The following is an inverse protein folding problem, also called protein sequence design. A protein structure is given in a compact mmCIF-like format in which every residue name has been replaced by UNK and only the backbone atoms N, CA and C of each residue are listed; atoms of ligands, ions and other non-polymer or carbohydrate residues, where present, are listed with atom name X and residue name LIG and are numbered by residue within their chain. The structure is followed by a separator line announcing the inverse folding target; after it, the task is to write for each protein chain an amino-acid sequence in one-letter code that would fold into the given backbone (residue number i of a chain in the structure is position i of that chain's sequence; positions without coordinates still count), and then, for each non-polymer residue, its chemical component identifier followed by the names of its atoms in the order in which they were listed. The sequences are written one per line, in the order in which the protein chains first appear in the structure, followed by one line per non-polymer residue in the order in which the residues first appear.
data_IF_166677570803
#
_entry.id   IF_166677570803
#
_cell.length_a   1.000
_cell.length_b   1.000
_cell.length_c   1.000
_cell.angle_alpha   90.00
_cell.angle_beta   90.00
_cell.angle_gamma   90.00
#
_symmetry.space_group_name_H-M   'P 1'
#
loop_
_entity.id
_entity.type
_entity.pdbx_description
1 polymer ?
#
# COMPACT_ATOMS: atom_id res chain seq x y z
N UNK A 1 6.37 -12.34 -2.16
CA UNK A 1 5.69 -10.95 -2.18
C UNK A 1 6.37 -9.90 -1.31
N UNK A 2 6.24 -8.92 -1.71
CA UNK A 2 7.18 -7.97 -0.50
C UNK A 2 6.37 -6.63 -0.95
N UNK A 3 5.82 -5.55 0.48
CA UNK A 3 4.80 -4.76 0.02
C UNK A 3 5.77 -3.83 1.51
N UNK A 4 5.60 -2.03 0.77
CA UNK A 4 6.35 -1.36 1.98
C UNK A 4 5.19 -0.54 2.83
N UNK A 5 5.21 -0.07 3.71
CA UNK A 5 4.52 0.22 5.18
C UNK A 5 3.24 -0.66 4.94
N UNK A 6 2.20 0.03 4.52
CA UNK A 6 0.75 -0.40 4.29
C UNK A 6 0.50 -0.94 2.81
N UNK A 7 1.24 -0.92 1.85
CA UNK A 7 1.67 -2.48 1.26
C UNK A 7 2.10 -3.89 1.50
N UNK A 8 2.40 -3.72 2.70
CA UNK A 8 2.61 -5.33 3.48
C UNK A 8 0.57 -5.90 3.50
N UNK A 9 -0.01 -5.34 4.12
CA UNK A 9 -1.35 -5.59 3.94
C UNK A 9 -2.14 -6.13 2.64
N UNK A 10 -1.75 -5.45 1.55
CA UNK A 10 -2.00 -5.79 -0.38
C UNK A 10 -0.82 -6.79 0.24
N UNK A 11 0.17 -7.13 -0.11
CA UNK A 11 0.57 -7.97 -0.01
C UNK A 11 0.33 -9.55 0.43
N UNK A 12 -0.08 -9.37 1.87
CA UNK A 12 -0.82 -10.57 2.66
C UNK A 12 -1.76 -10.80 1.87
N UNK A 13 -2.83 -9.80 1.19
CA UNK A 13 -3.80 -9.81 0.86
C UNK A 13 -4.10 -10.92 -0.56
N UNK A 14 -3.01 -10.07 -1.38
CA UNK A 14 -2.52 -10.99 -2.25
C UNK A 14 -1.83 -12.53 -2.61
N UNK A 15 -1.48 -12.81 -1.30
CA UNK A 15 -1.24 -13.89 -1.09
C UNK A 15 -1.92 -14.74 -0.31
N UNK A 16 -2.98 -14.49 -0.32
CA UNK A 16 -4.71 -15.16 0.00
C UNK A 16 -4.55 -15.18 2.13
N UNK A 17 -3.52 -14.83 2.30
CA UNK A 17 -3.15 -14.97 3.93
C UNK A 17 -4.49 -14.18 4.72
N UNK A 18 -5.04 -12.87 3.93
CA UNK A 18 -6.06 -12.09 4.12
C UNK A 18 -7.00 -12.16 3.51
N UNK A 19 -8.30 -11.96 3.81
CA UNK A 19 -9.22 -11.55 2.73
C UNK A 19 -9.00 -10.32 2.40
N UNK A 20 -9.78 -9.80 1.34
CA UNK A 20 -9.62 -8.07 1.09
C UNK A 20 -10.37 -7.19 1.31
N UNK A 21 -11.74 -7.51 2.23
CA UNK A 21 -12.57 -7.08 3.14
C UNK A 21 -11.98 -6.98 4.28
N UNK A 22 -11.65 -8.03 5.16
CA UNK A 22 -10.59 -7.85 6.28
C UNK A 22 -9.66 -6.61 6.16
N UNK A 23 -8.59 -6.75 4.84
CA UNK A 23 -7.12 -5.87 5.07
C UNK A 23 -8.37 -4.54 5.05
N UNK A 24 -9.18 -4.46 3.93
CA UNK A 24 -9.46 -2.99 3.98
C UNK A 24 -9.65 -2.08 5.30
N UNK A 25 -10.95 -3.34 5.97
CA UNK A 25 -11.42 -2.95 7.12
C UNK A 25 -10.33 -2.29 7.95
N UNK A 26 -9.13 -3.07 8.16
CA UNK A 26 -7.52 -2.75 8.85
C UNK A 26 -6.88 -1.97 8.75
N UNK A 27 -7.51 -1.41 7.48
CA UNK A 27 -6.50 -0.17 6.76
C UNK A 27 -7.00 0.70 7.31
N UNK A 28 -8.37 1.08 6.94
CA UNK A 28 -8.99 2.14 7.38
C UNK A 28 -8.69 2.42 9.31
N UNK A 29 -9.00 0.93 10.13
CA UNK A 29 -8.67 1.56 11.58
C UNK A 29 -7.06 1.76 11.63
N UNK A 30 -6.53 1.01 10.94
CA UNK A 30 -4.89 1.99 10.99
C UNK A 30 -4.90 3.25 10.82
N UNK A 31 -5.22 3.79 9.69
CA UNK A 31 -5.22 5.05 9.33
C UNK A 31 -5.78 5.96 10.51
N UNK A 32 -7.45 5.80 11.11
CA UNK A 32 -8.00 6.42 11.83
C UNK A 32 -7.78 6.99 12.76
N UNK A 33 -6.89 5.89 13.45
CA UNK A 33 -5.83 5.57 14.92
C UNK A 33 -5.14 6.79 14.48
N UNK A 34 -3.90 6.30 13.74
CA UNK A 34 -2.76 6.84 13.49
C UNK A 34 -2.88 8.53 13.12
N UNK A 35 -3.95 8.78 12.60
CA UNK A 35 -4.89 9.97 12.43
C UNK A 35 -5.47 10.77 13.63
N UNK A 36 -6.10 9.70 14.42
CA UNK A 36 -6.54 10.61 15.87
C UNK A 36 -4.91 11.13 16.83
N UNK A 37 -4.18 10.15 16.84
CA UNK A 37 -2.80 10.71 17.69
C UNK A 37 -1.90 11.72 16.67
N UNK A 38 -2.04 11.95 15.57
CA UNK A 38 -1.58 12.94 14.78
C UNK A 38 -2.00 14.38 15.29
N UNK A 39 -3.70 14.40 15.09
CA UNK A 39 -4.20 15.88 15.93
C UNK A 39 -3.90 16.00 17.31
N UNK A 40 -3.05 15.04 17.89
CA UNK A 40 -2.98 15.62 19.61
C UNK A 40 -1.71 15.72 19.80
N UNK A 41 -0.40 15.71 18.78
CA UNK A 41 0.77 15.94 18.61
C UNK A 41 1.10 16.64 17.29
N UNK A 42 1.98 17.44 17.68
CA UNK A 42 2.48 18.24 16.39
C UNK A 42 3.82 17.24 15.62
N UNK A 43 3.68 16.43 15.15
CA UNK A 43 4.48 15.11 14.20
C UNK A 43 4.65 15.74 12.85
N UNK A 44 5.84 15.31 12.37
CA UNK A 44 6.27 15.51 11.03
C UNK A 44 7.16 14.32 10.67
N UNK A 45 7.50 13.88 9.11
CA UNK A 45 8.02 12.86 8.57
C UNK A 45 9.15 13.50 7.73
N UNK A 46 10.86 13.39 7.76
CA UNK A 46 11.44 14.00 6.42
C UNK A 46 12.18 12.72 5.87
N UNK A 47 12.71 12.60 4.73
CA UNK A 47 13.12 11.86 3.96
C UNK A 47 14.32 12.26 4.03
N UNK A 48 15.66 11.46 4.28
CA UNK A 48 16.75 12.03 4.14
C UNK A 48 17.69 11.36 2.90
N UNK A 49 18.17 11.87 2.07
CA UNK A 49 19.03 11.25 0.89
C UNK A 49 20.34 11.59 1.35
N UNK A 50 21.16 10.87 0.37
CA UNK A 50 22.63 10.68 0.51
C UNK A 50 22.82 10.56 1.78
N UNK A 51 22.59 10.16 2.93
CA UNK A 51 22.40 10.02 4.31
C UNK A 51 23.16 8.38 4.43
N UNK A 52 24.60 9.17 5.26
CA UNK A 52 25.23 7.49 6.42
C UNK A 52 24.34 7.31 7.49
N UNK A 53 23.92 5.97 7.58
CA UNK A 53 23.01 5.60 8.46
C UNK A 53 23.73 5.80 10.07
N UNK A 54 24.67 5.47 10.51
CA UNK A 54 25.24 5.69 11.80
C UNK A 54 24.88 7.51 12.55
N UNK A 55 25.55 8.25 11.00
CA UNK A 55 25.10 9.91 10.73
C UNK A 55 23.82 10.25 11.08
N UNK A 56 22.84 9.09 10.81
CA UNK A 56 21.37 9.63 11.14
C UNK A 56 20.96 9.28 12.32
N UNK A 57 21.20 7.93 12.26
CA UNK A 57 21.44 7.60 13.99
C UNK A 57 21.52 8.52 14.73
N UNK A 58 22.91 9.79 14.71
CA UNK A 58 22.99 9.77 15.91
C UNK A 58 22.26 11.27 15.83
N UNK A 59 21.88 11.66 14.70
CA UNK A 59 20.93 12.97 14.42
C UNK A 59 20.18 12.80 15.25
N UNK A 60 19.19 11.54 15.00
CA UNK A 60 18.21 11.22 15.71
C UNK A 60 18.39 10.93 17.54
N UNK A 61 19.21 10.42 18.36
CA UNK A 61 19.84 11.05 19.27
C UNK A 61 20.22 12.06 19.78
N UNK A 62 21.07 12.81 19.58
CA UNK A 62 20.97 14.38 19.25
C UNK A 62 19.95 15.35 19.50
N UNK A 63 18.70 15.05 18.97
CA UNK A 63 17.92 15.70 18.55
C UNK A 63 16.85 15.29 19.52
N UNK A 64 16.76 13.79 20.11
CA UNK A 64 15.61 13.53 21.23
C UNK A 64 16.47 14.29 22.42
N UNK A 65 17.87 14.38 22.85
CA UNK A 65 18.10 14.50 23.90
C UNK A 65 18.42 16.56 24.21
N UNK A 66 17.60 16.99 22.69
CA UNK A 66 18.30 18.59 23.12
C UNK A 66 17.15 18.86 22.84
N UNK A 67 15.98 18.75 22.21
CA UNK A 67 14.50 18.81 22.84
C UNK A 67 13.75 18.24 23.25
N UNK A 68 13.95 16.95 23.95
CA UNK A 68 13.38 16.10 24.66
C UNK A 68 12.22 15.49 23.87
N UNK A 69 11.94 14.98 23.16
CA UNK A 69 10.58 14.73 21.79
C UNK A 69 11.45 13.80 21.40
N UNK A 70 10.82 12.72 20.69
CA UNK A 70 10.84 11.42 20.29
C UNK A 70 10.93 11.84 18.87
N UNK A 71 12.08 11.43 18.37
CA UNK A 71 12.12 11.05 16.52
C UNK A 71 13.29 9.85 16.33
N UNK A 72 13.06 9.29 15.45
CA UNK A 72 13.66 7.98 15.11
C UNK A 72 13.53 7.34 13.75
N UNK A 73 14.80 6.79 12.97
CA UNK A 73 14.56 5.91 11.67
C UNK A 73 13.08 5.67 11.43
N UNK A 74 12.06 5.63 10.73
CA UNK A 74 10.68 5.01 10.46
C UNK A 74 11.38 4.26 9.07
N UNK A 75 12.09 4.13 8.36
CA UNK A 75 12.20 3.31 7.23
C UNK A 75 13.50 3.37 6.71
N UNK A 76 14.07 2.43 6.50
CA UNK A 76 15.22 1.94 5.89
C UNK A 76 15.64 1.81 4.36
N UNK A 77 15.27 2.84 4.04
CA UNK A 77 14.41 2.80 2.46
C UNK A 77 15.87 2.03 1.36
N UNK A 78 16.69 2.72 1.44
CA UNK A 78 18.25 2.28 0.63
C UNK A 78 19.60 2.55 1.44
N UNK A 79 21.10 2.00 0.97
CA UNK A 79 21.67 2.41 1.93
C UNK A 79 22.06 4.21 1.83
N UNK A 80 21.75 4.80 1.19
CA UNK A 80 21.54 6.46 1.12
C UNK A 80 20.51 7.09 1.90
N UNK A 81 19.35 5.97 1.70
CA UNK A 81 17.86 6.40 2.00
C UNK A 81 17.73 6.18 2.88
N UNK A 82 17.05 7.06 3.66
CA UNK A 82 15.83 7.08 5.21
C UNK A 82 15.09 7.79 4.80
N UNK A 83 13.81 7.13 6.16
CA UNK A 83 13.00 8.32 6.86
C UNK A 83 13.19 8.46 8.61
N UNK A 84 12.92 9.76 8.29
CA UNK A 84 12.63 9.59 9.95
C UNK A 84 11.14 10.57 10.44
N UNK A 85 10.66 9.77 11.49
CA UNK A 85 9.44 10.39 12.03
C UNK A 85 9.34 10.31 13.11
N UNK A 86 8.96 11.63 13.92
CA UNK A 86 8.72 11.74 15.13
C UNK A 86 8.03 13.16 15.36
N UNK A 87 8.49 14.01 16.39
CA UNK A 87 7.60 15.26 16.74
C UNK A 87 8.33 15.99 15.98
N UNK A 88 7.90 17.61 15.55
CA UNK A 88 8.35 17.91 14.99
C UNK A 88 9.77 18.63 14.77
N UNK A 89 9.48 19.25 15.97
CA UNK A 89 10.99 20.17 16.76
C UNK A 89 11.87 19.20 16.55
N UNK A 90 11.75 17.44 17.57
CA UNK A 90 12.99 17.12 17.39
C UNK A 90 13.21 16.50 16.09
N UNK A 91 12.30 16.72 14.69
CA UNK A 91 12.58 15.93 13.09
C UNK A 91 13.56 17.72 12.66
N UNK A 92 13.12 18.15 12.93
CA UNK A 92 14.05 19.84 12.74
C UNK A 92 15.39 19.55 13.15
N UNK A 93 15.63 19.68 14.48
CA UNK A 93 17.10 19.58 15.18
C UNK A 93 17.83 18.30 14.35
N UNK A 94 17.28 16.94 14.22
CA UNK A 94 17.66 16.08 13.49
C UNK A 94 17.88 16.50 11.88
N UNK A 95 17.51 17.09 11.60
CA UNK A 95 17.56 17.59 9.95
C UNK A 95 18.86 18.64 9.91
N UNK A 96 18.61 19.46 10.96
CA UNK A 96 19.98 20.52 11.20
C UNK A 96 20.83 20.35 11.54
N UNK A 97 21.27 19.06 11.97
CA UNK A 97 22.46 18.44 12.61
C UNK A 97 23.07 17.27 11.30
N UNK A 98 21.78 16.74 10.84
CA UNK A 98 22.78 16.62 9.29
C UNK A 98 23.17 17.23 8.31
N UNK A 99 22.58 18.60 7.86
CA UNK A 99 23.02 19.05 7.33
C UNK A 99 24.80 19.90 7.81
N UNK A 100 24.36 19.86 9.08
CA UNK A 100 25.65 20.90 9.21
C UNK A 100 26.70 19.80 9.53
N UNK A 101 26.76 18.49 9.18
CA UNK A 101 27.64 17.42 9.34
C UNK A 101 28.27 16.61 8.07
N UNK A 102 27.11 16.89 7.41
CA UNK A 102 27.36 16.15 5.78
C UNK A 102 26.84 17.15 4.56
N UNK A 103 27.94 17.61 3.74
CA UNK A 103 27.14 18.32 2.87
C UNK A 103 26.65 17.55 1.74
N UNK A 104 26.50 16.80 1.85
CA UNK A 104 26.39 15.75 0.62
C UNK A 104 24.86 15.49 0.92
N UNK A 105 24.23 15.31 2.15
CA UNK A 105 22.90 15.02 2.61
C UNK A 105 21.77 16.12 2.17
N UNK A 106 20.78 15.27 1.84
CA UNK A 106 19.98 16.21 1.64
C UNK A 106 18.67 15.82 2.28
N UNK A 107 17.75 17.14 2.50
CA UNK A 107 16.92 16.89 3.31
C UNK A 107 15.46 17.05 2.40
N UNK A 108 14.56 16.34 2.54
CA UNK A 108 13.03 16.41 1.67
C UNK A 108 12.16 16.20 3.24
N UNK A 109 11.29 17.55 3.57
CA UNK A 109 10.31 17.18 4.42
C UNK A 109 9.31 17.20 4.25
N UNK A 110 8.56 16.17 4.81
CA UNK A 110 7.38 15.93 4.33
C UNK A 110 6.29 16.78 5.71
N UNK A 111 6.12 18.14 5.44
CA UNK A 111 5.36 18.43 6.04
C UNK A 111 3.85 18.32 6.86
N UNK A 112 3.06 17.74 7.69
CA UNK A 112 1.73 17.33 7.96
C UNK A 112 1.96 16.12 7.49
N UNK A 113 1.23 15.08 8.36
CA UNK A 113 1.34 13.56 8.18
C UNK A 113 0.83 12.89 9.60
N UNK A 114 1.13 11.71 9.37
CA UNK A 114 1.31 10.54 10.59
C UNK A 114 2.62 9.59 10.97
N UNK A 115 2.96 9.94 12.10
CA UNK A 115 4.22 9.10 12.13
C UNK A 115 4.83 7.77 12.02
N UNK A 116 4.12 7.47 11.02
CA UNK A 116 4.10 6.12 10.95
C UNK A 116 5.87 5.50 11.36
N UNK A 117 5.63 4.16 11.91
CA UNK A 117 6.73 3.82 12.42
C UNK A 117 7.58 4.13 12.92
N UNK A 118 6.77 4.92 14.05
CA UNK A 118 7.20 5.87 15.01
C UNK A 118 6.70 5.19 16.15
N UNK A 119 7.89 5.13 17.55
CA UNK A 119 7.18 4.93 19.12
C UNK A 119 6.09 5.52 19.56
N UNK A 120 5.72 6.74 18.87
CA UNK A 120 4.55 7.47 19.13
C UNK A 120 3.19 6.75 18.76
N UNK A 121 3.44 5.81 17.64
CA UNK A 121 2.29 5.10 17.64
C UNK A 121 2.13 3.54 18.02
N UNK A 122 2.81 3.16 18.96
CA UNK A 122 2.74 1.73 20.26
C UNK A 122 1.26 1.62 20.36
N UNK A 123 0.41 2.88 21.12
CA UNK A 123 -0.90 2.51 21.09
C UNK A 123 -1.93 2.33 20.40
N UNK A 124 -1.48 2.57 19.42
CA UNK A 124 -2.31 2.69 18.16
C UNK A 124 -2.12 0.99 17.87
N UNK A 125 -0.76 0.40 18.05
CA UNK A 125 -0.42 -0.98 17.06
C UNK A 125 -1.40 -1.52 18.25
N UNK A 126 -1.74 -1.74 19.20
CA UNK A 126 -2.63 -2.23 20.37
C UNK A 126 -3.73 -2.09 20.76
N UNK A 127 -4.25 -1.00 19.66
CA UNK A 127 -5.82 -0.96 19.72
C UNK A 127 -5.77 -1.88 18.29
N UNK A 128 -5.05 -1.79 17.14
CA UNK A 128 -5.19 -2.40 15.86
C UNK A 128 -5.53 -4.07 16.32
N UNK A 129 -4.52 -4.32 17.48
CA UNK A 129 -4.53 -5.86 18.15
C UNK A 129 -5.85 -6.24 18.11
N UNK A 130 -6.40 -5.78 18.18
CA UNK A 130 -7.95 -6.21 18.70
C UNK A 130 -8.81 -6.40 17.65
N UNK A 131 -8.48 -5.78 16.44
CA UNK A 131 -9.34 -6.30 15.23
C UNK A 131 -8.03 -7.14 14.15
N UNK A 132 -6.66 -7.44 14.55
CA UNK A 132 -5.78 -8.31 14.00
C UNK A 132 -6.75 -9.92 14.53
N UNK A 133 -6.81 -9.76 16.21
CA UNK A 133 -7.46 -11.11 16.35
C UNK A 133 -8.76 -11.80 15.84
N UNK A 134 -9.49 -10.83 15.45
CA UNK A 134 -10.83 -11.05 14.75
C UNK A 134 -10.63 -11.63 13.08
N UNK A 135 -9.54 -11.32 12.48
CA UNK A 135 -8.95 -11.74 11.34
C UNK A 135 -9.12 -13.13 11.31
N UNK A 136 -9.58 -14.04 10.12
CA UNK A 136 -9.22 -15.31 9.58
C UNK A 136 -7.62 -15.18 8.70
N UNK A 137 -7.51 -15.79 9.79
CA UNK A 137 -5.45 -15.78 8.93
C UNK A 137 -5.30 -16.89 8.33
N UNK A 138 -4.75 -17.37 7.05
CA UNK A 138 -4.72 -18.36 5.89
C UNK A 138 -2.94 -18.34 6.04
N UNK A 139 -2.72 -19.31 5.29
CA UNK A 139 -1.05 -19.60 4.76
C UNK A 139 -1.32 -18.94 3.76
N UNK A 140 -0.10 -18.10 3.66
CA UNK A 140 0.23 -17.36 2.16
C UNK A 140 0.41 -18.31 1.10
N UNK A 141 0.17 -17.98 0.19
CA UNK A 141 0.17 -19.39 -0.95
C UNK A 141 1.50 -18.71 -1.76
N UNK A 142 2.26 -18.14 -1.29
CA UNK A 142 3.92 -17.65 -1.72
C UNK A 142 4.10 -16.94 -0.72
N UNK A 143 5.52 -16.97 -0.54
CA UNK A 143 6.32 -15.84 0.89
C UNK A 143 6.07 -14.67 0.86
N UNK A 144 5.60 -13.80 2.14
CA UNK A 144 5.09 -12.66 2.21
C UNK A 144 6.27 -12.11 3.43
N UNK A 145 7.25 -11.48 3.57
CA UNK A 145 8.12 -10.65 3.67
C UNK A 145 7.88 -9.49 4.96
N UNK A 146 7.43 -9.53 6.02
CA UNK A 146 7.31 -8.67 6.96
C UNK A 146 8.50 -7.37 6.80
N UNK A 147 7.70 -6.28 6.95
CA UNK A 147 8.52 -5.05 7.17
C UNK A 147 9.32 -4.90 8.50
N UNK A 148 8.89 -5.50 9.63
CA UNK A 148 9.45 -4.97 11.14
C UNK A 148 10.82 -6.19 11.18
N UNK A 149 10.95 -7.29 10.51
CA UNK A 149 11.55 -8.16 10.70
C UNK A 149 12.67 -8.72 9.45
N UNK A 150 12.32 -8.24 8.31
CA UNK A 150 13.11 -8.79 6.78
C UNK A 150 12.84 -10.49 6.72
N UNK A 151 11.78 -11.33 7.62
CA UNK A 151 11.61 -12.48 7.67
C UNK A 151 10.25 -12.80 7.13
N UNK A 152 10.09 -14.21 6.23
CA UNK A 152 8.62 -14.30 5.46
C UNK A 152 7.91 -14.48 6.93
N UNK A 153 6.63 -14.49 6.86
CA UNK A 153 5.49 -14.95 7.72
C UNK A 153 5.65 -16.38 7.91
N UNK A 154 5.52 -17.18 9.07
CA UNK A 154 6.05 -18.64 9.33
C UNK A 154 4.74 -19.26 9.55
N UNK A 155 3.77 -18.40 9.57
CA UNK A 155 2.67 -19.18 10.02
C UNK A 155 1.02 -17.94 10.36
N UNK A 156 -0.30 -19.14 10.59
CA UNK A 156 -1.16 -18.20 10.28
C UNK A 156 -1.25 -16.97 12.04
N UNK A 157 -0.28 -17.18 12.90
CA UNK A 157 -0.84 -16.61 14.12
C UNK A 157 0.13 -15.52 14.01
N UNK A 158 1.30 -15.79 13.46
CA UNK A 158 2.05 -14.48 13.53
C UNK A 158 1.63 -13.13 12.86
N UNK A 159 1.03 -12.82 12.10
CA UNK A 159 0.87 -12.05 11.25
C UNK A 159 -0.03 -11.03 12.14
N UNK A 160 -0.57 -10.97 13.57
CA UNK A 160 -1.14 -10.47 14.11
C UNK A 160 0.03 -9.71 15.53
N UNK A 161 0.75 -10.30 15.63
CA UNK A 161 1.93 -9.76 16.41
C UNK A 161 2.80 -8.52 15.45
N UNK A 162 2.95 -9.34 14.14
CA UNK A 162 3.99 -8.32 13.80
C UNK A 162 3.70 -7.36 12.75
N UNK A 163 2.10 -7.32 12.46
CA UNK A 163 1.17 -6.31 12.40
C UNK A 163 0.87 -5.25 13.21
N UNK A 164 0.76 -5.51 14.68
CA UNK A 164 0.88 -4.56 15.29
C UNK A 164 2.26 -3.85 15.90
N UNK A 165 3.28 -4.70 15.70
CA UNK A 165 4.65 -4.15 15.95
C UNK A 165 4.86 -3.15 14.74
N UNK A 166 4.48 -3.08 13.71
CA UNK A 166 4.66 -2.10 12.08
C UNK A 166 4.02 -1.18 12.24
N UNK A 167 3.22 -0.80 13.46
CA UNK A 167 3.14 0.52 13.28
C UNK A 167 3.75 1.71 13.81
N UNK A 168 5.07 0.67 14.50
CA UNK A 168 5.71 1.56 15.71
C UNK A 168 7.05 1.15 15.64
N UNK A 169 7.30 0.22 14.47
CA UNK A 169 8.87 -0.23 14.28
C UNK A 169 8.96 0.21 12.73
N UNK A 170 10.75 0.30 12.50
CA UNK A 170 11.14 1.01 11.46
C UNK A 170 10.92 -0.25 10.39
N UNK A 171 10.38 0.09 8.52
CA UNK A 171 10.51 -0.70 8.05
C UNK A 171 12.07 -0.84 7.47
N UNK A 172 11.94 -2.44 8.18
CA UNK A 172 13.39 -2.79 7.63
C UNK A 172 13.47 -3.25 5.63
N UNK A 173 13.27 -1.98 4.56
CA UNK A 173 13.35 -2.52 3.58
C UNK A 173 14.45 -3.13 3.10
N UNK A 174 15.58 -2.42 3.02
CA UNK A 174 16.85 -3.04 2.82
C UNK A 174 17.16 -4.55 2.72
N UNK A 175 16.81 -4.55 4.31
CA UNK A 175 16.90 -6.14 4.58
C UNK A 175 16.11 -7.30 4.03
N UNK A 176 14.55 -6.74 3.91
CA UNK A 176 13.98 -7.50 3.08
C UNK A 176 14.31 -7.79 1.63
N UNK A 177 15.18 -6.92 1.15
CA UNK A 177 15.56 -7.02 0.07
C UNK A 177 16.73 -7.53 -0.60
N UNK A 178 17.63 -7.94 0.85
CA UNK A 178 18.82 -8.34 1.01
C UNK A 178 18.53 -10.14 1.37
N UNK A 179 17.40 -10.23 1.94
CA UNK A 179 16.39 -11.56 2.06
C UNK A 179 16.30 -11.75 0.85
N UNK A 180 15.66 -10.97 -0.17
CA UNK A 180 14.80 -11.43 -1.09
C UNK A 180 16.09 -11.96 -2.32
N UNK A 181 17.09 -10.88 -2.32
CA UNK A 181 18.18 -11.45 -3.40
C UNK A 181 19.32 -12.45 -3.07
N UNK A 182 18.94 -13.00 -1.84
CA UNK A 182 19.55 -14.38 -1.31
C UNK A 182 19.02 -15.14 -1.27
N UNK A 183 17.61 -15.26 -1.78
CA UNK A 183 17.06 -16.48 -1.97
C UNK A 183 16.84 -16.78 -3.41
N UNK A 184 15.68 -15.43 -4.06
CA UNK A 184 15.56 -15.75 -5.13
C UNK A 184 16.00 -14.32 -6.23
N UNK A 185 15.97 -14.05 -7.46
CA UNK A 185 16.16 -13.31 -8.02
C UNK A 185 15.18 -13.27 -9.55
N UNK A 186 13.83 -13.07 -8.57
CA UNK A 186 12.93 -13.34 -9.66
C UNK A 186 12.70 -11.66 -10.39
N UNK A 187 12.16 -11.28 -11.81
CA UNK A 187 11.77 -10.41 -12.18
C UNK A 187 10.81 -10.07 -11.11
N UNK A 188 11.17 -8.36 -10.71
CA UNK A 188 10.31 -7.84 -10.11
C UNK A 188 8.98 -6.50 -10.49
N UNK A 189 7.76 -7.19 -10.31
CA UNK A 189 6.49 -6.18 -10.90
C UNK A 189 6.05 -5.44 -9.59
N UNK A 190 6.17 -3.79 -9.50
CA UNK A 190 5.30 -2.92 -8.73
C UNK A 190 4.06 -3.10 -9.18
N UNK A 191 2.76 -3.61 -7.67
CA UNK A 191 1.10 -3.12 -8.17
C UNK A 191 1.45 -2.16 -7.07
N UNK A 192 1.11 -0.57 -7.86
CA UNK A 192 0.96 0.31 -7.14
C UNK A 192 1.36 1.72 -8.22
N UNK A 193 0.68 2.90 -7.67
CA UNK A 193 0.76 3.97 -7.98
C UNK A 193 2.04 4.84 -8.19
N UNK A 194 2.83 5.64 -9.67
CA UNK A 194 3.50 6.49 -9.38
C UNK A 194 5.09 5.54 -9.57
N UNK A 195 5.25 4.77 -9.78
CA UNK A 195 6.49 3.53 -9.63
C UNK A 195 7.47 3.72 -8.67
N UNK A 196 7.04 3.95 -7.83
CA UNK A 196 7.72 4.67 -6.03
C UNK A 196 8.88 3.45 -5.72
N UNK A 197 8.51 2.15 -5.58
CA UNK A 197 8.89 0.99 -4.94
C UNK A 197 10.29 0.45 -6.62
N UNK A 198 9.42 0.80 -8.00
CA UNK A 198 10.45 0.37 -9.02
C UNK A 198 11.58 1.25 -8.58
N UNK A 199 11.52 2.44 -8.81
CA UNK A 199 12.59 3.60 -8.31
C UNK A 199 13.62 2.83 -7.12
N UNK A 200 12.95 2.23 -6.05
CA UNK A 200 13.66 2.48 -5.01
C UNK A 200 13.88 1.26 -5.25
N UNK A 201 13.99 -0.07 -5.66
CA UNK A 201 14.61 -1.48 -6.00
C UNK A 201 15.85 -0.92 -6.80
N UNK A 202 15.28 -0.11 -7.54
CA UNK A 202 16.74 0.62 -8.09
C UNK A 202 17.79 0.98 -8.18
N UNK A 203 17.78 2.40 -7.20
CA UNK A 203 18.54 2.92 -5.90
C UNK A 203 19.07 1.71 -4.73
N UNK A 204 18.13 0.63 -4.45
CA UNK A 204 19.13 -0.41 -4.52
C UNK A 204 19.93 -1.68 -4.66
N UNK A 205 19.80 -0.90 -6.16
CA UNK A 205 20.49 -2.11 -7.19
C UNK A 205 20.16 -3.30 -7.02
N UNK A 206 19.11 -3.34 -7.74
CA UNK A 206 18.19 -4.58 -7.36
C UNK A 206 18.87 -5.62 -8.84
N UNK A 207 19.12 -7.00 -8.27
CA UNK A 207 19.64 -7.55 -9.68
C UNK A 207 19.16 -8.21 -10.94
N UNK A 208 17.92 -8.43 -10.85
CA UNK A 208 16.58 -8.43 -11.90
C UNK A 208 15.94 -7.66 -12.78
N UNK A 209 15.78 -7.41 -13.64
CA UNK A 209 14.79 -6.70 -14.11
C UNK A 209 13.33 -5.81 -13.34
N UNK A 210 13.14 -4.90 -13.25
CA UNK A 210 11.97 -3.69 -12.41
C UNK A 210 10.79 -3.47 -13.36
N UNK A 211 9.78 -3.46 -13.10
CA UNK A 211 8.79 -2.77 -13.74
C UNK A 211 7.80 -2.13 -12.83
N UNK A 212 7.19 -1.15 -13.67
CA UNK A 212 5.64 -0.52 -12.29
C UNK A 212 4.72 -0.70 -13.61
N UNK A 213 3.51 -1.61 -12.51
CA UNK A 213 2.40 -2.12 -13.71
C UNK A 213 1.78 -0.23 -14.16
N UNK A 214 1.55 0.16 -13.22
CA UNK A 214 1.23 1.71 -13.51
C UNK A 214 1.49 2.48 -14.63
N UNK A 215 2.63 1.92 -15.08
CA UNK A 215 3.78 2.58 -16.43
C UNK A 215 3.25 1.83 -17.42
N UNK A 216 2.95 2.65 -18.60
CA UNK A 216 2.53 2.54 -19.66
C UNK A 216 3.71 2.05 -20.89
N UNK A 217 4.44 2.31 -20.48
CA UNK A 217 5.79 1.41 -21.04
C UNK A 217 6.25 0.25 -20.25
N UNK A 218 6.61 -0.20 -19.29
CA UNK A 218 6.87 -1.29 -18.28
C UNK A 218 5.64 -2.45 -18.82
N UNK A 219 4.32 -1.89 -18.46
CA UNK A 219 3.24 -2.92 -18.64
C UNK A 219 3.55 -3.20 -20.44
N UNK A 220 3.62 -2.57 -21.09
CA UNK A 220 3.57 -2.93 -22.97
C UNK A 220 5.26 -4.29 -22.85
N UNK A 221 6.31 -3.70 -21.98
CA UNK A 221 7.17 -4.84 -21.89
C UNK A 221 7.12 -5.92 -21.15
N UNK A 222 6.13 -5.66 -19.65
CA UNK A 222 5.62 -7.10 -19.12
C UNK A 222 5.06 -8.28 -20.18
N UNK A 223 4.05 -7.30 -20.87
CA UNK A 223 3.54 -8.71 -21.81
C UNK A 223 4.46 -9.36 -22.92
N UNK A 224 5.21 -8.69 -23.29
CA UNK A 224 6.18 -9.46 -24.11
C UNK A 224 7.05 -10.27 -23.40
N UNK A 225 7.41 -10.01 -22.01
CA UNK A 225 7.86 -10.95 -20.96
C UNK A 225 7.26 -12.16 -19.83
N UNK A 226 6.00 -11.62 -20.17
CA UNK A 226 5.43 -13.12 -19.37
C UNK A 226 4.30 -13.78 -20.16
N UNK A 227 4.87 -13.17 -22.25
CA UNK A 227 3.89 -13.60 -22.91
C UNK A 227 2.91 -13.86 -23.17
N UNK A 228 2.37 -14.29 -24.22
CA UNK A 228 0.48 -14.45 -24.34
C UNK A 228 0.34 -15.40 -23.72
N UNK A 229 0.15 -15.52 -22.63
CA UNK A 229 -0.36 -16.30 -21.62
C UNK A 229 -2.16 -16.72 -22.19
N UNK A 230 -2.12 -17.41 -23.24
CA UNK A 230 -3.21 -17.83 -23.76
C UNK A 230 -4.13 -18.95 -23.25
N UNK A 231 -3.97 -19.50 -21.75
CA UNK A 231 -4.63 -20.10 -21.11
C UNK A 231 -5.11 -19.28 -20.29
N UNK A 232 -4.74 -18.07 -19.67
CA UNK A 232 -5.75 -16.95 -19.30
C UNK A 232 -6.69 -16.41 -19.69
N UNK A 233 -6.65 -16.21 -21.15
CA UNK A 233 -7.94 -15.47 -22.02
C UNK A 233 -9.12 -16.80 -22.33
N UNK A 234 -8.90 -18.22 -21.59
CA UNK A 234 -10.03 -19.36 -21.75
C UNK A 234 -10.56 -19.71 -20.55
N UNK A 235 -9.76 -19.07 -19.71
CA UNK A 235 -10.73 -19.76 -18.60
C UNK A 235 -11.73 -19.12 -18.05
N UNK A 236 -12.78 -19.20 -18.09
CA UNK A 236 -14.03 -18.60 -17.72
C UNK A 236 -14.23 -17.52 -16.47
N UNK A 237 -13.71 -18.10 -15.31
CA UNK A 237 -13.28 -18.07 -13.96
C UNK A 237 -12.23 -16.66 -13.92
N UNK A 238 -11.39 -17.05 -15.10
CA UNK A 238 -10.16 -15.75 -14.79
C UNK A 238 -10.89 -14.70 -15.53
N UNK A 239 -11.57 -14.59 -16.36
CA UNK A 239 -12.62 -13.15 -17.69
C UNK A 239 -13.50 -13.10 -16.29
N UNK A 240 -13.93 -13.84 -15.80
CA UNK A 240 -14.90 -13.41 -14.47
C UNK A 240 -13.95 -12.40 -13.25
N UNK A 241 -13.06 -12.84 -12.96
CA UNK A 241 -12.39 -12.31 -11.96
C UNK A 241 -11.51 -10.95 -12.95
N UNK A 242 -11.46 -10.91 -13.56
CA UNK A 242 -10.71 -9.88 -14.89
C UNK A 242 -11.97 -8.86 -14.76
N UNK A 243 -12.81 -9.05 -15.03
CA UNK A 243 -13.79 -8.28 -15.23
C UNK A 243 -14.42 -7.25 -13.73
N UNK A 244 -14.31 -8.78 -12.67
CA UNK A 244 -14.42 -7.90 -11.24
C UNK A 244 -13.26 -6.61 -11.25
N UNK A 245 -11.82 -7.11 -11.70
CA UNK A 245 -11.38 -5.75 -11.36
C UNK A 245 -11.40 -4.95 -12.25
N UNK A 246 -11.83 -4.94 -12.85
CA UNK A 246 -11.89 -3.35 -14.15
C UNK A 246 -13.27 -2.88 -13.51
N UNK A 247 -14.18 -3.68 -13.58
CA UNK A 247 -15.35 -2.86 -12.23
C UNK A 247 -15.13 -2.12 -11.03
N UNK A 248 -14.58 -2.57 -10.39
CA UNK A 248 -13.45 -2.01 -9.31
C UNK A 248 -12.46 -1.00 -9.71
N UNK A 249 -11.88 -1.27 -10.38
CA UNK A 249 -11.03 0.06 -10.98
C UNK A 249 -11.83 1.35 -11.93
N UNK A 250 -12.80 1.25 -12.29
CA UNK A 250 -14.00 1.64 -12.92
C UNK A 250 -14.67 2.71 -11.72
N UNK A 251 -15.17 2.06 -10.56
CA UNK A 251 -16.03 2.83 -9.97
C UNK A 251 -14.71 3.18 -8.50
N UNK A 252 -13.57 2.59 -8.72
CA UNK A 252 -12.65 3.27 -7.56
C UNK A 252 -11.77 4.77 -8.53
N UNK A 253 -11.27 4.52 -9.69
CA UNK A 253 -10.48 5.57 -10.38
C UNK A 253 -11.08 6.49 -10.77
N UNK A 254 -12.90 6.88 -11.19
CA UNK A 254 -13.75 7.47 -11.23
C UNK A 254 -13.78 8.57 -10.64
N UNK A 255 -13.21 10.33 -10.54
CA UNK A 255 -13.33 11.31 -9.70
C UNK A 255 -14.78 11.32 -9.05
N UNK A 256 -14.32 11.79 -8.16
CA UNK A 256 -15.88 12.00 -7.46
C UNK A 256 -15.97 13.82 -7.62
N UNK A 257 -16.53 14.44 -8.42
CA UNK A 257 -16.63 15.73 -8.86
C UNK A 257 -18.12 16.10 -7.73
N UNK A 258 -18.53 15.59 -6.98
CA UNK A 258 -19.55 15.64 -5.68
C UNK A 258 -19.16 15.65 -4.71
N UNK A 259 -17.56 15.48 -4.19
CA UNK A 259 -16.78 15.20 -3.11
C UNK A 259 -17.42 16.10 -1.77
N UNK A 260 -17.57 17.31 -2.34
CA UNK A 260 -17.96 18.51 -0.87
C UNK A 260 -19.23 18.19 -0.73
N UNK A 261 -20.57 17.32 -1.23
CA UNK A 261 -21.77 16.86 -1.73
C UNK A 261 -21.43 15.95 -0.42
N UNK A 262 -22.51 16.13 1.17
CA UNK A 262 -22.19 15.20 1.92
C UNK A 262 -23.18 14.42 1.63
N UNK A 263 -24.49 14.64 1.51
CA UNK A 263 -25.85 13.23 1.57
C UNK A 263 -24.97 12.57 -0.17
N UNK A 264 -24.44 12.96 -1.09
CA UNK A 264 -24.10 12.61 -2.38
C UNK A 264 -22.98 11.26 -1.78
N UNK A 265 -21.85 11.93 -0.79
CA UNK A 265 -21.00 11.45 -0.47
C UNK A 265 -21.49 10.11 0.49
N UNK A 266 -22.26 10.43 1.08
CA UNK A 266 -22.69 9.52 2.75
C UNK A 266 -23.48 8.46 1.28
N UNK A 267 -23.77 8.29 0.65
CA UNK A 267 -24.54 7.54 -0.30
C UNK A 267 -23.57 6.95 -0.76
N UNK A 268 -22.45 7.46 -1.87
CA UNK A 268 -21.49 6.42 -2.31
C UNK A 268 -21.08 5.71 -1.17
N UNK A 269 -20.71 6.23 -0.14
CA UNK A 269 -19.82 5.06 1.02
C UNK A 269 -20.54 4.04 1.13
N UNK A 270 -22.34 4.29 1.31
CA UNK A 270 -23.27 2.79 1.10
C UNK A 270 -23.34 1.96 0.07
N UNK A 271 -23.35 2.37 -1.03
CA UNK A 271 -23.14 2.02 -2.64
C UNK A 271 -21.60 0.94 -2.77
N UNK A 272 -20.86 1.73 -1.86
CA UNK A 272 -19.16 1.13 -1.92
C UNK A 272 -19.04 -0.11 -1.20
N UNK A 273 -20.25 0.45 -0.10
CA UNK A 273 -20.19 -1.51 1.08
C UNK A 273 -21.02 -2.08 0.71
N UNK A 274 -21.91 -1.85 -0.29
CA UNK A 274 -22.42 -3.27 -1.08
C UNK A 274 -21.62 -3.80 -2.10
N UNK A 275 -21.12 -2.62 -2.67
CA UNK A 275 -20.31 -3.15 -3.94
C UNK A 275 -18.96 -4.50 -3.00
N UNK A 276 -18.49 -3.86 -2.48
CA UNK A 276 -17.35 -4.55 -1.61
C UNK A 276 -17.49 -5.74 -0.78
N UNK A 277 -18.71 -5.91 -0.25
CA UNK A 277 -19.72 -7.20 0.57
C UNK A 277 -19.86 -8.10 -0.66
N UNK A 278 -20.23 -7.41 -2.01
CA UNK A 278 -20.50 -8.74 -3.19
C UNK A 278 -19.43 -9.31 -3.20
N UNK A 279 -18.20 -8.66 -3.41
CA UNK A 279 -16.70 -8.71 -3.69
C UNK A 279 -16.52 -9.90 -3.01
N UNK A 280 -16.87 -9.59 -1.88
CA UNK A 280 -16.39 -10.42 -0.58
C UNK A 280 -17.05 -11.75 -0.58
N UNK A 281 -18.21 -11.63 -0.78
CA UNK A 281 -19.35 -13.03 -0.95
C UNK A 281 -19.02 -14.04 -2.17
N UNK A 282 -18.25 -13.44 -3.36
CA UNK A 282 -17.44 -14.05 -4.29
C UNK A 282 -16.10 -14.95 -3.93
N UNK A 283 -15.58 -13.92 -3.14
CA UNK A 283 -14.16 -14.63 -2.46
C UNK A 283 -14.40 -15.86 -1.76
N UNK A 284 -15.34 -15.44 -0.65
CA UNK A 284 -16.02 -16.61 0.16
C UNK A 284 -16.17 -18.21 -0.70
N UNK A 285 -16.84 -18.03 -2.10
CA UNK A 285 -17.83 -18.98 -3.05
C UNK A 285 -16.25 -19.34 -3.40
N UNK A 286 -15.00 -18.52 -3.57
CA UNK A 286 -14.04 -18.97 -4.72
C UNK A 286 -14.42 -19.10 -5.93
N UNK A 287 -15.90 -18.68 -6.66
CA UNK A 287 -16.25 -18.62 -7.83
C UNK A 287 -17.26 -17.48 -8.39
N UNK A 288 -17.48 -16.85 -9.03
CA UNK A 288 -18.05 -15.86 -9.37
C UNK A 288 -18.93 -16.13 -10.33
N UNK A 289 -20.40 -15.70 -10.46
CA UNK A 289 -21.50 -15.88 -11.64
C UNK A 289 -21.69 -14.93 -12.27
N UNK A 290 -21.95 -14.84 -13.84
CA UNK A 290 -22.92 -13.99 -14.52
C UNK A 290 -23.63 -12.66 -13.76
N UNK A 291 -24.55 -13.18 -12.67
CA UNK A 291 -25.10 -12.31 -11.76
C UNK A 291 -24.61 -11.53 -11.10
N UNK A 292 -23.50 -12.25 -10.61
CA UNK A 292 -22.42 -11.05 -9.98
C UNK A 292 -22.06 -9.92 -10.74
N UNK A 293 -21.54 -10.43 -12.31
CA UNK A 293 -20.96 -9.13 -12.74
C UNK A 293 -22.21 -8.23 -13.07
N UNK A 294 -23.37 -8.82 -13.64
CA UNK A 294 -24.19 -7.93 -13.92
C UNK A 294 -24.72 -6.70 -12.26
N UNK A 295 -24.43 -7.38 -10.99
CA UNK A 295 -25.10 -6.61 -10.11
C UNK A 295 -23.96 -5.15 -10.11
N UNK A 296 -22.31 -5.95 -9.89
CA UNK A 296 -21.13 -5.02 -9.57
C UNK A 296 -21.60 -4.12 -10.91
N UNK A 297 -22.08 -4.36 -12.22
CA UNK A 297 -22.10 -3.70 -12.80
C UNK A 297 -23.06 -2.47 -12.82
N UNK A 298 -24.27 -2.68 -12.16
CA UNK A 298 -25.66 -1.63 -11.74
C UNK A 298 -25.01 -0.97 -10.99
N UNK A 299 -24.32 -1.48 -9.71
CA UNK A 299 -23.74 -0.72 -8.95
C UNK A 299 -22.39 0.56 -9.49
N UNK A 300 -21.34 0.03 -10.02
CA UNK A 300 -20.72 0.93 -11.10
C UNK A 300 -21.93 2.47 -11.60
N UNK A 301 -23.04 1.75 -12.14
CA UNK A 301 -23.61 3.11 -12.95
C UNK A 301 -24.57 3.88 -11.93
N UNK A 302 -24.55 3.47 -10.59
CA UNK A 302 -25.54 4.17 -9.63
C UNK A 302 -23.93 5.00 -8.88
N UNK A 303 -22.43 4.29 -9.26
CA UNK A 303 -21.67 5.19 -8.81
C UNK A 303 -21.53 6.28 -9.72
N UNK A 304 -21.59 6.57 -11.17
CA UNK A 304 -21.48 7.31 -11.67
C UNK A 304 -22.49 8.79 -11.41
N UNK A 305 -23.11 8.68 -11.15
CA UNK A 305 -24.19 9.30 -11.04
C UNK A 305 -24.38 10.14 -9.93
N UNK A 306 -23.73 9.26 -8.36
CA UNK A 306 -23.29 9.81 -7.02
C UNK A 306 -21.77 10.40 -7.15
N UNK A 307 -20.92 10.64 -7.71
CA UNK A 307 -19.84 11.02 -8.16
C UNK A 307 -19.79 12.42 -9.48
N UNK A 308 -21.29 12.14 -9.98
CA UNK A 308 -21.72 13.17 -10.86
C UNK A 308 -20.35 13.62 -12.12
N UNK A 309 -20.41 12.10 -12.20
CA UNK A 309 -19.62 12.19 -13.60
C UNK A 309 -20.17 12.39 -14.65
N UNK A 310 -19.52 13.41 -15.88
CA UNK A 310 -20.39 13.31 -16.83
C UNK A 310 -20.40 12.41 -17.92
N UNK A 311 -21.14 12.37 -19.21
CA UNK A 311 -21.57 11.04 -20.11
C UNK A 311 -20.26 10.98 -20.85
N UNK A 312 -19.63 12.11 -21.28
CA UNK A 312 -18.60 11.46 -21.60
C UNK A 312 -17.30 11.18 -21.00
N UNK A 313 -17.06 11.46 -19.64
CA UNK A 313 -16.49 10.28 -18.89
C UNK A 313 -16.59 9.04 -18.34
N UNK A 314 -18.44 8.33 -18.51
CA UNK A 314 -19.24 7.40 -18.45
C UNK A 314 -18.29 6.72 -19.99
N UNK A 315 -18.81 7.09 -21.17
CA UNK A 315 -19.07 6.69 -22.02
C UNK A 315 -17.27 6.29 -22.40
N UNK A 316 -16.06 7.19 -21.76
CA UNK A 316 -14.81 6.89 -21.96
C UNK A 316 -14.68 5.85 -21.09
N UNK A 317 -15.28 5.24 -19.76
CA UNK A 317 -14.86 4.23 -19.01
C UNK A 317 -15.40 3.16 -19.54
N UNK A 318 -16.87 2.43 -20.13
CA UNK A 318 -17.39 1.85 -21.02
C UNK A 318 -15.85 1.64 -22.02
N UNK A 319 -15.91 2.62 -23.08
CA UNK A 319 -14.95 2.00 -24.05
C UNK A 319 -13.29 2.08 -23.52
N UNK A 320 -12.93 1.58 -22.59
CA UNK A 320 -12.16 0.96 -21.61
C UNK A 320 -12.23 -0.17 -21.11
N UNK A 321 -13.24 -0.65 -20.41
CA UNK A 321 -14.18 -1.75 -19.74
C UNK A 321 -13.98 -2.81 -21.14
N UNK A 322 -14.78 -2.43 -22.05
CA UNK A 322 -14.86 -3.20 -23.50
C UNK A 322 -13.78 -3.07 -24.27
N UNK A 323 -12.65 -2.53 -24.37
CA UNK A 323 -11.38 -3.08 -25.01
C UNK A 323 -10.80 -3.61 -24.06
N UNK A 324 -10.88 -3.65 -22.72
CA UNK A 324 -9.87 -4.46 -21.58
C UNK A 324 -10.19 -6.26 -21.69
N UNK A 325 -11.66 -5.74 -21.93
CA UNK A 325 -12.45 -7.88 -21.98
C UNK A 325 -11.52 -8.49 -23.30
N UNK A 326 -11.14 -8.05 -24.36
CA UNK A 326 -10.72 -8.65 -25.53
C UNK A 326 -11.66 -9.01 -26.63
N UNK A 327 -12.63 -8.30 -27.00
CA UNK A 327 -13.67 -7.46 -27.72
C UNK A 327 -14.73 -9.50 -27.61
N UNK A 328 -15.61 -9.00 -26.67
CA UNK A 328 -16.80 -9.55 -27.12
C UNK A 328 -18.20 -8.76 -26.73
N UNK A 329 -18.66 -8.26 -27.89
CA UNK A 329 -19.51 -7.47 -27.84
C UNK A 329 -21.01 -8.29 -27.63
#
# INVERSE_FOLDING_TARGET
MLGHSLGEYAALTCSGALSFSQALALVAMRSRLASEIAREMDASTTIIKQGNQALVAAACEVAERETRQQVGIACFNSPQQFMLSGQNSAIIAAEQYLLDHDRQVEVVPLIGGVPYHSPLLKPCGQQLRKALDRCEWRRPCCPVISNVNAQPYPDTVTPVQWLEQQLSQPVQWQRSLTYLTGHLSPIAIEIGPQSVLKNLLLENRYPAPVYAFDNRHDRAQLALVLGDNMAVKTDPEAVRRQRITLLTNALTATRHHRAADVAASAQLKELLSRFFERIQQIEQRGTSSEEDIAFLHELLEQGFQLKGSSQAEIDACHARLASDNGGQA
#
